data_IF_042210075720
#
_entry.id   IF_042210075720
#
_cell.length_a   1.000
_cell.length_b   1.000
_cell.length_c   1.000
_cell.angle_alpha   90.00
_cell.angle_beta   90.00
_cell.angle_gamma   90.00
#
_symmetry.space_group_name_H-M   'P 1'
#
loop_
_entity.id
_entity.type
_entity.pdbx_description
1 polymer ?
#
# COMPACT_ATOMS: atom_id res chain seq x y z
N UNK A 1 -13.97 10.43 -0.92
CA UNK A 1 -13.32 10.07 -0.36
C UNK A 1 -12.89 11.60 0.77
N UNK A 2 -13.02 11.37 2.18
CA UNK A 2 -13.20 12.29 2.87
C UNK A 2 -11.29 12.78 3.61
N UNK A 3 -10.99 14.16 3.23
CA UNK A 3 -10.43 14.45 3.50
C UNK A 3 -9.62 14.67 5.24
N UNK A 4 -8.57 14.60 5.74
CA UNK A 4 -8.21 14.65 7.10
C UNK A 4 -9.08 15.76 7.51
N UNK A 5 -8.93 17.32 7.25
CA UNK A 5 -9.39 18.37 7.08
C UNK A 5 -11.22 18.03 7.50
N UNK A 6 -11.89 17.50 6.60
CA UNK A 6 -13.15 16.70 6.22
C UNK A 6 -13.60 16.29 7.86
N UNK A 7 -12.67 14.55 7.95
CA UNK A 7 -13.07 14.11 9.21
C UNK A 7 -12.88 14.91 10.32
N UNK A 8 -12.26 15.65 10.54
CA UNK A 8 -12.15 16.70 11.75
C UNK A 8 -13.16 17.51 11.73
N UNK A 9 -13.55 18.13 11.17
CA UNK A 9 -14.90 18.76 10.96
C UNK A 9 -15.58 17.76 11.54
N UNK A 10 -15.93 16.74 10.39
CA UNK A 10 -17.30 15.93 10.66
C UNK A 10 -16.97 15.17 12.41
N UNK A 11 -15.83 14.88 13.15
CA UNK A 11 -15.51 14.47 14.88
C UNK A 11 -16.51 15.56 15.17
N UNK A 12 -15.57 16.19 14.93
CA UNK A 12 -16.11 17.98 16.01
C UNK A 12 -17.68 18.37 16.26
N UNK A 13 -18.45 17.97 14.98
CA UNK A 13 -19.89 18.10 15.08
C UNK A 13 -20.59 17.09 15.10
N UNK A 14 -19.58 15.73 15.47
CA UNK A 14 -20.45 14.68 15.88
C UNK A 14 -20.49 14.65 17.47
N UNK A 15 -19.50 15.18 18.34
CA UNK A 15 -19.00 15.38 19.33
C UNK A 15 -20.14 16.50 19.76
N UNK A 16 -19.81 17.51 19.53
CA UNK A 16 -21.38 18.67 19.60
C UNK A 16 -22.52 18.01 20.06
N UNK A 17 -22.65 17.22 19.26
CA UNK A 17 -24.47 16.29 18.96
C UNK A 17 -24.54 15.32 20.41
N UNK A 18 -23.23 14.68 20.81
CA UNK A 18 -23.18 13.83 21.96
C UNK A 18 -23.28 14.83 22.50
N UNK A 19 -22.41 16.13 23.20
CA UNK A 19 -22.78 16.81 23.84
C UNK A 19 -23.74 17.32 24.95
N UNK A 20 -24.75 17.65 23.45
CA UNK A 20 -26.19 18.31 23.45
C UNK A 20 -27.25 17.01 23.48
N UNK A 21 -26.44 15.88 23.99
CA UNK A 21 -28.12 14.67 24.84
C UNK A 21 -27.80 13.04 23.74
N UNK A 22 -27.39 13.57 22.35
CA UNK A 22 -27.46 12.80 20.98
C UNK A 22 -26.47 11.18 21.62
N UNK A 23 -27.13 10.45 21.37
CA UNK A 23 -26.09 8.77 21.11
C UNK A 23 -25.34 8.90 19.82
N UNK A 24 -24.44 8.50 19.70
CA UNK A 24 -23.56 8.38 18.84
C UNK A 24 -23.95 7.85 17.90
N UNK A 25 -24.84 6.53 17.81
CA UNK A 25 -25.44 6.13 16.62
C UNK A 25 -26.25 6.73 15.77
N UNK A 26 -27.55 7.61 16.46
CA UNK A 26 -27.74 8.44 15.38
C UNK A 26 -27.37 9.35 15.11
N UNK A 27 -26.83 9.91 16.05
CA UNK A 27 -25.65 10.99 15.01
C UNK A 27 -24.90 10.96 14.63
N UNK A 28 -24.71 9.43 13.80
CA UNK A 28 -23.31 8.86 12.82
C UNK A 28 -24.75 8.78 11.68
N UNK A 29 -25.83 8.33 12.09
CA UNK A 29 -26.69 8.18 10.79
C UNK A 29 -27.46 9.53 10.30
N UNK A 30 -27.37 10.26 10.77
CA UNK A 30 -27.93 11.67 10.30
C UNK A 30 -27.03 12.01 9.18
N UNK A 31 -25.44 12.10 9.09
CA UNK A 31 -24.96 12.29 8.28
C UNK A 31 -24.18 11.16 7.24
N UNK A 32 -24.72 10.49 7.22
CA UNK A 32 -24.55 9.05 6.32
C UNK A 32 -23.26 8.09 7.20
N UNK A 33 -22.78 8.15 8.24
CA UNK A 33 -21.61 7.51 8.43
C UNK A 33 -22.14 6.35 8.89
N UNK A 34 -21.20 5.13 9.59
CA UNK A 34 -21.60 4.45 10.37
C UNK A 34 -20.83 4.67 11.47
N UNK A 35 -21.35 4.21 12.43
CA UNK A 35 -20.47 4.51 14.17
C UNK A 35 -18.83 4.07 13.77
N UNK A 36 -18.97 2.86 12.86
CA UNK A 36 -17.50 2.08 12.78
C UNK A 36 -16.45 3.09 12.46
N UNK A 37 -16.79 4.02 11.19
CA UNK A 37 -16.14 4.84 10.79
C UNK A 37 -15.72 5.97 11.42
N UNK A 38 -16.49 6.10 12.55
CA UNK A 38 -16.26 7.43 13.29
C UNK A 38 -15.23 7.06 14.18
N UNK A 39 -15.27 5.68 15.16
CA UNK A 39 -14.76 5.36 16.27
C UNK A 39 -13.25 4.64 15.50
N UNK A 40 -12.61 4.76 13.94
CA UNK A 40 -11.98 4.30 13.44
C UNK A 40 -11.26 5.58 13.37
N UNK A 41 -12.04 6.46 13.04
CA UNK A 41 -11.11 7.96 12.56
C UNK A 41 -10.63 8.62 14.29
N UNK A 42 -11.07 8.58 15.45
CA UNK A 42 -10.80 8.16 16.57
C UNK A 42 -9.61 8.08 17.13
N UNK A 43 -9.44 6.81 16.34
CA UNK A 43 -8.33 6.22 16.86
C UNK A 43 -6.94 7.43 16.21
N UNK A 44 -5.59 7.01 16.99
CA UNK A 44 -4.40 7.72 16.64
C UNK A 44 -3.99 7.67 15.34
N UNK A 45 -4.07 6.00 14.95
CA UNK A 45 -3.31 5.85 13.97
C UNK A 45 -3.81 6.18 12.34
N UNK A 46 -5.44 6.90 12.66
CA UNK A 46 -6.13 7.31 11.36
C UNK A 46 -5.59 8.80 11.28
N UNK A 47 -5.05 9.25 12.17
CA UNK A 47 -5.11 10.66 12.16
C UNK A 47 -4.54 11.13 10.84
N UNK A 48 -3.49 10.03 10.43
CA UNK A 48 -2.26 10.55 8.91
C UNK A 48 -3.10 10.47 8.01
N UNK A 49 -4.51 9.89 8.05
CA UNK A 49 -5.84 10.10 6.87
C UNK A 49 -6.13 8.80 5.94
N UNK A 50 -6.10 9.52 4.80
CA UNK A 50 -5.83 8.38 3.79
C UNK A 50 -4.71 7.75 3.60
N UNK A 51 -4.45 6.70 2.82
CA UNK A 51 -3.03 6.72 2.93
C UNK A 51 -2.88 5.44 1.45
N UNK A 52 -4.28 5.96 0.88
CA UNK A 52 -3.99 5.23 -0.47
C UNK A 52 -3.33 6.23 -1.48
N UNK A 53 -3.50 7.40 -1.39
CA UNK A 53 -3.07 8.38 -2.57
C UNK A 53 -1.33 8.06 -2.45
N UNK A 54 -1.27 7.35 -3.77
CA UNK A 54 0.28 7.29 -4.46
C UNK A 54 1.22 8.27 -3.32
N UNK A 55 1.34 9.02 -3.06
CA UNK A 55 1.83 9.91 -2.06
C UNK A 55 2.20 9.67 -0.79
N UNK A 56 1.04 9.24 0.01
CA UNK A 56 1.42 8.98 1.48
C UNK A 56 1.37 7.39 2.21
N UNK A 57 0.73 6.40 0.64
CA UNK A 57 1.68 4.99 1.30
C UNK A 57 3.33 5.09 1.40
N UNK A 58 3.71 4.76 2.65
CA UNK A 58 5.15 4.69 3.07
C UNK A 58 5.66 3.43 1.86
N UNK A 59 6.62 4.65 1.17
CA UNK A 59 7.16 3.80 -0.28
C UNK A 59 8.21 3.05 0.64
N UNK A 60 7.90 1.80 1.26
CA UNK A 60 8.88 1.46 1.88
C UNK A 60 9.03 0.42 0.54
N UNK A 61 10.19 0.63 0.06
CA UNK A 61 11.36 0.07 -1.08
C UNK A 61 10.84 -1.33 -0.51
N UNK A 62 10.36 -2.36 -1.03
CA UNK A 62 10.29 -3.88 -0.67
C UNK A 62 11.71 -4.72 -0.78
N UNK A 63 11.88 -4.99 0.58
CA UNK A 63 13.47 -5.36 0.68
C UNK A 63 14.13 -6.28 -0.17
N UNK A 64 13.26 -6.80 -1.09
CA UNK A 64 13.73 -7.68 -2.46
C UNK A 64 13.73 -7.27 -3.68
N UNK A 65 13.19 -5.96 -3.78
CA UNK A 65 13.24 -5.14 -4.53
C UNK A 65 14.76 -4.80 -5.55
N UNK A 66 14.60 -5.35 -6.60
CA UNK A 66 16.13 -5.31 -7.12
C UNK A 66 16.41 -3.73 -7.29
N UNK A 67 17.85 -3.63 -6.88
CA UNK A 67 18.78 -2.46 -7.60
C UNK A 67 18.94 -2.33 -8.98
N UNK A 68 19.42 -1.35 -9.05
CA UNK A 68 18.89 -1.02 -11.11
C UNK A 68 20.10 -1.83 -11.28
N UNK A 69 21.46 -1.92 -11.09
CA UNK A 69 22.74 -2.69 -11.26
C UNK A 69 22.21 -4.12 -10.99
N UNK A 70 21.40 -4.61 -10.31
CA UNK A 70 21.24 -6.21 -10.23
C UNK A 70 20.11 -6.39 -11.59
N UNK A 71 19.32 -5.34 -11.98
CA UNK A 71 17.93 -5.33 -12.95
C UNK A 71 19.03 -4.99 -14.15
N UNK A 72 20.02 -4.33 -14.69
CA UNK A 72 20.67 -4.77 -15.89
C UNK A 72 21.47 -5.71 -15.91
N UNK A 73 22.13 -6.52 -14.64
CA UNK A 73 22.68 -7.52 -15.11
C UNK A 73 21.85 -8.76 -15.07
N UNK A 74 20.19 -9.07 -14.53
CA UNK A 74 19.44 -9.79 -15.08
C UNK A 74 19.02 -9.40 -16.55
N UNK A 75 18.92 -7.91 -17.24
CA UNK A 75 18.31 -7.80 -18.72
C UNK A 75 19.83 -8.28 -19.36
N UNK A 76 21.45 -7.91 -19.06
CA UNK A 76 21.90 -8.35 -19.95
C UNK A 76 22.17 -10.19 -19.79
N UNK A 77 22.03 -10.87 -18.67
CA UNK A 77 22.05 -12.27 -18.69
C UNK A 77 20.97 -12.79 -19.88
N UNK A 78 19.70 -12.21 -19.92
CA UNK A 78 18.24 -12.35 -20.60
C UNK A 78 18.75 -12.26 -22.25
N UNK A 79 19.33 -11.29 -22.54
CA UNK A 79 19.64 -10.51 -23.53
C UNK A 79 20.96 -11.58 -24.47
N UNK A 80 21.72 -12.09 -23.68
CA UNK A 80 22.77 -12.78 -24.31
C UNK A 80 22.30 -13.72 -25.42
N UNK A 81 23.50 -14.56 -26.01
CA UNK A 81 23.30 -14.90 -27.29
C UNK A 81 22.51 -16.86 -26.53
N UNK A 82 23.28 -16.78 -25.62
CA UNK A 82 22.89 -18.34 -24.95
C UNK A 82 21.16 -18.12 -24.48
N UNK A 83 20.48 -17.17 -23.96
CA UNK A 83 18.92 -17.12 -23.81
C UNK A 83 18.18 -16.36 -24.68
N UNK A 84 18.60 -15.92 -24.94
CA UNK A 84 18.18 -14.70 -26.42
C UNK A 84 16.36 -15.28 -26.93
N UNK A 85 16.78 -16.75 -26.89
CA UNK A 85 15.48 -17.12 -27.83
C UNK A 85 14.79 -18.37 -26.81
N UNK A 86 15.42 -17.99 -25.43
CA UNK A 86 14.58 -19.35 -24.69
C UNK A 86 13.50 -18.33 -23.57
N UNK A 87 12.08 -19.25 -23.45
CA UNK A 87 10.94 -18.74 -22.63
C UNK A 87 11.77 -19.01 -21.07
N UNK A 88 11.89 -17.92 -20.17
CA UNK A 88 11.54 -17.65 -19.16
C UNK A 88 12.25 -19.11 -17.88
N UNK A 89 10.66 -20.17 -18.16
CA UNK A 89 10.42 -21.50 -17.68
C UNK A 89 12.07 -22.48 -17.98
N UNK A 90 12.63 -22.27 -19.15
CA UNK A 90 13.93 -22.79 -19.57
C UNK A 90 15.02 -22.47 -18.93
N UNK A 91 14.93 -20.99 -18.94
CA UNK A 91 16.07 -19.79 -18.46
C UNK A 91 16.64 -20.11 -17.01
N UNK A 92 15.47 -19.87 -16.38
CA UNK A 92 15.95 -20.19 -14.71
C UNK A 92 16.09 -21.80 -14.16
N UNK A 93 15.77 -22.64 -14.94
CA UNK A 93 16.45 -24.03 -14.56
C UNK A 93 18.11 -24.42 -14.86
N UNK A 94 18.30 -23.52 -16.08
CA UNK A 94 19.24 -23.43 -16.34
C UNK A 94 20.58 -22.52 -16.15
N UNK A 95 20.03 -21.62 -15.82
CA UNK A 95 21.13 -20.86 -14.49
C UNK A 95 21.16 -21.41 -13.35
N UNK A 96 20.56 -22.15 -12.77
CA UNK A 96 20.21 -22.53 -11.28
C UNK A 96 21.34 -24.27 -11.84
N UNK A 97 20.80 -25.10 -12.63
CA UNK A 97 21.96 -26.04 -13.15
C UNK A 97 23.35 -25.44 -13.24
N UNK A 98 23.66 -24.19 -13.32
CA UNK A 98 25.02 -23.78 -13.72
C UNK A 98 25.83 -23.30 -12.24
N UNK A 99 24.41 -22.70 -11.60
CA UNK A 99 25.49 -22.49 -10.43
C UNK A 99 25.42 -21.14 -10.01
N UNK A 100 24.72 -20.15 -11.27
CA UNK A 100 24.28 -18.78 -11.54
C UNK A 100 23.35 -18.14 -10.38
N UNK A 101 23.56 -17.30 -9.95
CA UNK A 101 22.63 -16.19 -9.09
C UNK A 101 22.72 -15.19 -9.67
N UNK A 102 21.47 -14.46 -10.19
CA UNK A 102 21.53 -13.31 -10.64
C UNK A 102 20.28 -12.36 -10.35
N UNK A 103 18.91 -12.93 -9.65
CA UNK A 103 18.15 -12.40 -8.96
C UNK A 103 17.20 -13.46 -7.79
N UNK A 104 16.84 -12.80 -7.28
CA UNK A 104 15.42 -13.67 -6.60
C UNK A 104 13.80 -13.12 -7.66
N UNK A 105 13.67 -14.67 -7.76
CA UNK A 105 12.22 -14.52 -8.46
C UNK A 105 11.38 -14.62 -7.07
N UNK A 106 10.57 -13.43 -6.70
CA UNK A 106 9.14 -13.42 -5.44
C UNK A 106 8.27 -12.46 -6.17
#
# INVERSE_FOLDING_TARGET
MTSVQQRQKLLGLIDKACAAGARLQPACRQIGLSCRSVQRWQRSEAAAGDQRPSGKRRYARPANKLLEEERQAVMATLNSEAFKDLPPSQIVPRLANAGVYVASES
#
